data_IF_309937842615
#
_entry.id   IF_309937842615
#
_cell.length_a   1.000
_cell.length_b   1.000
_cell.length_c   1.000
_cell.angle_alpha   90.00
_cell.angle_beta   90.00
_cell.angle_gamma   90.00
#
_symmetry.space_group_name_H-M   'P 1'
#
loop_
_entity.id
_entity.type
_entity.pdbx_description
1 polymer ?
#
# COMPACT_ATOMS: atom_id res chain seq x y z
N UNK A 1 1.99 -5.72 1.82
CA UNK A 1 0.92 -5.59 0.99
C UNK A 1 -0.12 -4.60 1.64
N UNK A 2 -0.19 -3.81 1.10
CA UNK A 2 -1.07 -2.48 1.61
C UNK A 2 -2.47 -3.15 1.54
N UNK A 3 -3.39 -2.79 2.63
CA UNK A 3 -4.96 -2.88 2.90
C UNK A 3 -5.57 -1.73 3.24
N UNK A 4 -6.18 -0.90 3.57
CA UNK A 4 -6.95 0.43 4.28
C UNK A 4 -8.10 -0.55 5.04
N UNK A 5 -8.80 -1.10 4.54
CA UNK A 5 -10.21 -1.89 5.20
C UNK A 5 -10.98 -1.07 5.35
N UNK A 6 -11.10 0.30 4.65
CA UNK A 6 -12.16 1.10 4.19
C UNK A 6 -13.45 0.56 3.71
N UNK A 7 -14.76 0.66 3.50
CA UNK A 7 -14.97 1.33 4.81
C UNK A 7 -15.40 0.74 6.31
N UNK A 8 -14.76 0.01 6.63
CA UNK A 8 -14.92 -0.35 8.01
C UNK A 8 -14.47 0.64 9.39
N UNK A 9 -14.84 0.68 10.35
CA UNK A 9 -14.77 1.86 11.30
C UNK A 9 -13.92 2.04 12.00
N UNK A 10 -12.78 0.84 11.91
CA UNK A 10 -11.48 0.45 12.05
C UNK A 10 -10.47 0.75 11.31
N UNK A 11 -11.51 0.72 9.97
CA UNK A 11 -9.76 0.85 8.94
C UNK A 11 -9.69 2.50 8.30
N UNK A 12 -8.94 2.69 7.72
CA UNK A 12 -8.23 4.02 7.26
C UNK A 12 -9.02 4.98 6.70
N UNK A 13 -9.83 6.14 7.04
CA UNK A 13 -10.62 6.81 5.76
C UNK A 13 -10.25 7.34 4.61
N UNK A 14 -9.07 7.77 4.75
CA UNK A 14 -7.57 7.81 3.61
C UNK A 14 -7.16 6.77 3.44
N UNK A 15 -7.36 5.94 2.18
CA UNK A 15 -6.08 4.96 2.57
C UNK A 15 -4.95 5.37 2.01
N UNK A 16 -4.62 6.48 1.11
CA UNK A 16 -2.94 6.63 1.02
C UNK A 16 -2.24 7.17 1.92
N UNK A 17 -3.29 7.76 3.13
CA UNK A 17 -2.44 8.21 4.28
C UNK A 17 -1.32 7.09 5.52
N UNK A 18 -1.59 6.20 4.70
CA UNK A 18 -0.75 4.83 4.76
C UNK A 18 0.71 5.02 4.61
N UNK A 19 0.86 5.72 3.77
CA UNK A 19 2.74 6.25 3.31
C UNK A 19 2.60 7.08 4.55
N UNK A 20 2.24 7.98 5.59
CA UNK A 20 2.96 8.57 6.49
C UNK A 20 3.47 7.86 7.42
N UNK A 21 3.09 6.42 7.63
CA UNK A 21 3.50 5.25 8.63
C UNK A 21 4.68 4.88 8.23
N UNK A 22 5.18 5.00 6.62
CA UNK A 22 6.42 4.72 6.20
C UNK A 22 7.82 4.93 5.91
N UNK A 23 7.85 5.98 7.38
CA UNK A 23 9.24 6.70 7.27
C UNK A 23 10.17 6.40 7.21
N UNK A 24 10.45 5.05 7.80
CA UNK A 24 11.52 4.13 7.60
C UNK A 24 12.12 3.28 5.96
N UNK A 25 11.49 3.84 5.57
CA UNK A 25 11.13 3.07 3.66
C UNK A 25 11.86 3.84 2.52
N UNK A 26 12.67 3.73 1.65
CA UNK A 26 12.76 4.24 0.84
C UNK A 26 12.11 4.29 -0.52
N UNK A 27 11.61 5.04 -1.35
CA UNK A 27 10.48 5.70 -1.94
C UNK A 27 9.92 4.17 -3.08
N UNK A 28 11.41 3.46 -3.35
CA UNK A 28 11.07 2.29 -3.98
C UNK A 28 10.20 0.71 -3.04
N UNK A 29 10.60 1.12 -1.91
CA UNK A 29 10.02 0.07 -0.98
C UNK A 29 9.15 0.33 -0.50
N UNK A 30 8.83 1.75 -0.36
CA UNK A 30 7.00 2.31 0.10
C UNK A 30 6.13 1.78 -1.18
N UNK A 31 6.98 1.94 -3.22
CA UNK A 31 5.70 1.55 -4.10
C UNK A 31 5.61 0.04 -3.93
N UNK A 32 6.59 -0.84 -3.32
CA UNK A 32 6.27 -2.31 -3.55
C UNK A 32 5.36 -2.50 -2.19
N UNK A 33 5.16 -2.22 -1.02
CA UNK A 33 4.43 -2.22 -0.07
C UNK A 33 2.81 -1.35 -0.64
N UNK A 34 2.99 -0.81 -1.41
CA UNK A 34 1.51 0.32 -1.76
C UNK A 34 1.17 -0.10 -3.06
N UNK A 35 1.48 -0.70 -4.43
CA UNK A 35 2.07 -1.08 -5.23
C UNK A 35 2.29 -2.65 -5.58
N UNK A 36 3.43 -2.64 -5.89
CA UNK A 36 4.32 -3.72 -6.66
C UNK A 36 4.26 -5.07 -6.26
N UNK A 37 3.59 -5.31 -4.89
CA UNK A 37 3.44 -6.75 -4.46
C UNK A 37 2.29 -7.19 -4.60
N UNK A 38 1.22 -6.43 -5.11
CA UNK A 38 -0.12 -6.86 -4.71
C UNK A 38 -0.10 -7.20 -6.21
N UNK A 39 0.26 -6.22 -7.33
CA UNK A 39 0.59 -6.55 -8.59
C UNK A 39 1.23 -7.66 -8.75
N UNK A 40 2.32 -8.07 -8.45
CA UNK A 40 2.92 -9.51 -8.54
C UNK A 40 1.80 -10.41 -8.34
N UNK A 41 1.52 -10.43 -6.96
CA UNK A 41 0.62 -11.22 -6.08
C UNK A 41 -0.55 -11.93 -6.72
N UNK A 42 -1.27 -10.85 -8.29
CA UNK A 42 -2.29 -11.18 -8.89
C UNK A 42 -2.32 -11.53 -10.50
N UNK A 43 -0.68 -11.18 -10.62
CA UNK A 43 -0.57 -11.24 -12.03
C UNK A 43 -0.29 -10.06 -12.93
N UNK A 44 -0.59 -8.55 -12.03
CA UNK A 44 -0.70 -7.62 -12.81
C UNK A 44 0.48 -6.92 -13.43
N UNK A 45 0.36 -6.12 -14.48
CA UNK A 45 2.01 -5.81 -14.94
C UNK A 45 2.20 -4.52 -13.73
N UNK A 46 3.93 -4.35 -13.85
CA UNK A 46 4.13 -3.82 -12.29
C UNK A 46 5.50 -2.52 -13.14
N UNK A 47 5.41 -2.42 -14.51
CA UNK A 47 6.13 -1.58 -15.25
C UNK A 47 5.34 -0.82 -15.83
#
# INVERSE_FOLDING_TARGET
>A
LFGSDWPHGEGLADPAAFTDELTAFTPDEIHRIMRANCAELVGLPTH
#
